data_IF_107036315069
#
_entry.id   IF_107036315069
#
_cell.length_a   1.000
_cell.length_b   1.000
_cell.length_c   1.000
_cell.angle_alpha   90.00
_cell.angle_beta   90.00
_cell.angle_gamma   90.00
#
_symmetry.space_group_name_H-M   'P 1'
#
loop_
_entity.id
_entity.type
_entity.pdbx_description
1 polymer ?
#
# COMPACT_ATOMS: atom_id res chain seq x y z
N UNK A 1 5.25 16.71 -2.24
CA UNK A 1 5.71 15.25 -2.01
C UNK A 1 6.91 14.49 -3.50
N UNK A 2 8.21 14.22 -3.06
CA UNK A 2 8.48 13.45 -4.08
C UNK A 2 7.71 12.59 -4.87
N UNK A 3 8.23 12.48 -5.87
CA UNK A 3 6.67 11.89 -7.23
C UNK A 3 7.55 10.23 -7.09
N UNK A 4 6.68 9.38 -7.80
CA UNK A 4 6.75 7.87 -8.18
C UNK A 4 7.51 7.76 -9.29
N UNK A 5 9.05 7.45 -9.51
CA UNK A 5 9.30 7.19 -10.70
C UNK A 5 8.95 6.04 -11.17
N UNK A 6 9.06 6.14 -12.40
CA UNK A 6 8.23 4.37 -13.46
C UNK A 6 8.49 3.16 -13.20
N UNK A 7 10.17 3.09 -12.34
CA UNK A 7 10.69 2.33 -12.30
C UNK A 7 9.95 1.86 -10.37
N UNK A 8 9.47 3.09 -9.51
CA UNK A 8 8.96 2.23 -8.58
C UNK A 8 7.58 1.70 -8.49
N UNK A 9 6.96 2.55 -9.75
CA UNK A 9 5.77 1.96 -10.00
C UNK A 9 5.80 0.59 -10.74
N UNK A 10 6.71 0.34 -11.69
CA UNK A 10 7.09 -1.20 -11.86
C UNK A 10 7.13 -1.85 -11.10
N UNK A 11 8.23 -1.30 -9.80
CA UNK A 11 8.34 -2.24 -8.44
C UNK A 11 7.02 -3.03 -7.59
N UNK A 12 6.21 -1.71 -7.49
CA UNK A 12 4.89 -1.92 -7.10
C UNK A 12 4.40 -2.98 -7.51
N UNK A 13 3.77 -2.80 -9.09
CA UNK A 13 3.44 -4.01 -9.86
C UNK A 13 3.69 -5.31 -9.88
N UNK A 14 5.14 -5.04 -10.30
CA UNK A 14 5.85 -6.86 -9.94
C UNK A 14 5.97 -7.41 -8.73
N UNK A 15 5.63 -6.12 -7.20
CA UNK A 15 5.50 -6.88 -6.02
C UNK A 15 4.08 -7.23 -5.86
N UNK A 16 3.00 -6.63 -6.32
CA UNK A 16 1.49 -7.12 -6.68
C UNK A 16 1.17 -8.71 -7.11
N UNK A 17 2.44 -8.38 -8.42
CA UNK A 17 2.26 -9.97 -9.48
C UNK A 17 2.88 -10.93 -8.97
N UNK A 18 3.77 -10.56 -7.32
CA UNK A 18 4.20 -11.76 -7.12
C UNK A 18 3.82 -12.16 -6.13
N UNK A 19 2.71 -11.66 -5.57
CA UNK A 19 2.08 -12.05 -4.50
C UNK A 19 0.71 -13.85 -4.63
N UNK A 20 1.12 -14.11 -3.72
CA UNK A 20 0.20 -15.42 -3.96
C UNK A 20 -1.61 -15.46 -4.26
N UNK A 21 -2.02 -16.40 -4.62
CA UNK A 21 -3.39 -16.23 -5.17
C UNK A 21 -4.08 -16.62 -3.93
N UNK A 22 -5.12 -15.26 -3.01
CA UNK A 22 -5.14 -15.29 -1.67
C UNK A 22 -4.53 -14.21 -0.68
N UNK A 23 -3.31 -13.39 -1.34
CA UNK A 23 -2.94 -12.21 -0.48
C UNK A 23 -3.87 -11.30 -0.48
N UNK A 24 -3.96 -10.64 0.49
CA UNK A 24 -4.92 -9.81 0.84
C UNK A 24 -4.85 -8.11 -0.07
N UNK A 25 -3.72 -8.11 -1.04
CA UNK A 25 -3.38 -6.98 -1.53
C UNK A 25 -4.12 -7.57 -3.29
N UNK A 26 -5.20 -6.85 -3.16
CA UNK A 26 -6.21 -6.80 -4.34
C UNK A 26 -5.85 -6.36 -5.43
N UNK A 27 -5.38 -5.19 -5.16
CA UNK A 27 -4.50 -4.13 -6.78
C UNK A 27 -4.15 -2.72 -5.99
N UNK A 28 -3.61 -2.29 -7.76
CA UNK A 28 -3.55 -1.06 -7.18
C UNK A 28 -2.89 0.26 -7.69
N UNK A 29 -3.22 1.40 -7.47
CA UNK A 29 -3.75 2.74 -8.88
C UNK A 29 -2.83 3.51 -8.66
N UNK A 30 -2.34 4.09 -9.63
CA UNK A 30 -1.64 4.97 -9.20
C UNK A 30 -2.38 6.89 -10.23
N UNK A 31 -2.35 7.27 -9.25
CA UNK A 31 -3.09 8.53 -9.13
C UNK A 31 -2.41 10.00 -10.03
N UNK A 32 -3.10 10.03 -11.30
CA UNK A 32 -2.14 10.90 -11.94
C UNK A 32 -1.16 10.14 -13.24
N UNK A 33 -0.71 11.38 -13.76
CA UNK A 33 0.34 10.89 -14.39
C UNK A 33 1.81 10.60 -14.30
N UNK A 34 1.71 11.69 -13.11
CA UNK A 34 3.12 11.41 -12.17
C UNK A 34 2.59 11.10 -10.70
N UNK A 35 2.54 9.95 -10.74
CA UNK A 35 1.93 9.79 -9.06
C UNK A 35 2.48 10.10 -7.90
N UNK A 36 1.98 11.05 -7.16
CA UNK A 36 2.56 11.34 -5.93
C UNK A 36 2.14 11.11 -4.75
N UNK A 37 1.36 9.83 -5.40
CA UNK A 37 0.29 8.56 -4.39
C UNK A 37 0.07 7.58 -5.68
N UNK A 38 0.34 6.88 -4.44
CA UNK A 38 -0.20 5.23 -5.33
C UNK A 38 -1.40 4.06 -4.44
N UNK A 39 -2.30 4.54 -5.00
CA UNK A 39 -3.43 3.64 -3.82
C UNK A 39 -3.50 2.44 -3.86
N UNK A 40 -3.02 1.60 -2.72
CA UNK A 40 -3.09 0.07 -2.31
C UNK A 40 -4.69 -0.19 -1.88
N UNK A 41 -5.11 -0.94 -2.91
CA UNK A 41 -6.50 -1.89 -2.61
C UNK A 41 -6.24 -3.07 -2.27
N UNK A 42 -6.85 -3.64 -0.83
CA UNK A 42 -7.45 -4.54 0.13
C UNK A 42 -8.26 -5.30 -0.24
N UNK A 43 -8.33 -6.43 -0.18
CA UNK A 43 -9.45 -7.15 -0.01
C UNK A 43 -9.43 -8.65 1.04
N UNK A 44 -10.56 -8.74 1.95
CA UNK A 44 -11.70 -9.92 2.44
C UNK A 44 -12.54 -9.94 3.33
N UNK A 45 -12.80 -8.29 3.27
CA UNK A 45 -13.74 -8.33 4.55
C UNK A 45 -14.55 -6.82 4.70
N UNK A 46 -13.76 -6.25 4.64
CA UNK A 46 -13.41 -4.62 4.57
C UNK A 46 -12.50 -3.92 3.48
N UNK A 47 -13.15 -3.30 1.95
CA UNK A 47 -12.54 -2.67 1.12
C UNK A 47 -11.73 -1.65 2.29
N UNK A 48 -10.38 -1.53 1.98
CA UNK A 48 -9.67 -0.31 2.23
C UNK A 48 -8.50 -0.19 1.58
N UNK A 49 -8.59 1.54 1.19
CA UNK A 49 -7.72 2.16 -0.05
C UNK A 49 -6.79 2.33 0.99
N UNK A 50 -5.34 2.44 0.72
CA UNK A 50 -3.73 2.60 1.64
C UNK A 50 -3.34 3.85 0.81
N UNK A 51 -3.28 5.20 0.67
CA UNK A 51 -2.28 6.05 0.15
C UNK A 51 -1.17 5.99 0.68
N UNK A 52 -0.71 5.30 -0.48
CA UNK A 52 1.17 5.31 -0.24
C UNK A 52 1.92 6.50 -1.11
N UNK A 53 2.85 6.86 -0.43
CA UNK A 53 3.41 8.12 -0.44
C UNK A 53 4.58 8.25 -0.66
N UNK A 54 5.52 8.79 -1.68
CA UNK A 54 7.31 8.80 -0.85
C UNK A 54 7.62 10.06 -0.04
N UNK A 55 8.53 9.28 0.66
CA UNK A 55 9.03 10.19 1.62
C UNK A 55 10.89 10.42 1.32
N UNK A 56 11.46 11.40 1.61
CA UNK A 56 12.42 11.70 1.19
C UNK A 56 13.67 10.60 1.99
N UNK A 57 13.02 9.37 3.28
CA UNK A 57 13.98 8.47 3.45
C UNK A 57 13.04 7.05 3.05
N UNK A 58 12.00 7.13 1.72
CA UNK A 58 11.68 6.17 1.43
C UNK A 58 9.89 5.79 1.01
N UNK A 59 9.30 5.24 1.68
CA UNK A 59 7.97 5.61 1.71
C UNK A 59 7.19 5.24 3.03
N UNK A 60 6.35 5.85 2.39
CA UNK A 60 5.27 6.50 3.57
C UNK A 60 3.57 5.75 2.95
N UNK A 61 3.31 4.84 3.88
CA UNK A 61 1.57 4.27 3.53
C UNK A 61 0.77 5.16 4.86
N UNK A 62 -0.34 5.56 4.15
CA UNK A 62 -0.94 6.21 5.12
C UNK A 62 -2.68 5.34 4.98
N UNK A 63 -3.50 5.83 5.92
CA UNK A 63 -4.91 5.27 6.09
C UNK A 63 -6.15 6.10 5.14
N UNK A 64 -7.04 5.85 4.61
CA UNK A 64 -8.09 6.36 4.19
C UNK A 64 -8.41 7.82 4.71
N UNK A 65 -8.06 8.01 6.09
CA UNK A 65 -7.99 9.36 6.67
C UNK A 65 -6.57 10.19 6.49
N UNK A 66 -6.00 9.71 5.64
CA UNK A 66 -4.48 10.45 5.86
C UNK A 66 -3.59 10.56 6.77
N UNK A 67 -4.02 9.38 8.00
CA UNK A 67 -3.11 9.35 8.73
C UNK A 67 -1.91 8.22 8.74
N UNK A 68 -0.87 8.67 8.77
CA UNK A 68 0.21 8.12 8.93
C UNK A 68 0.34 6.87 9.15
N UNK A 69 0.28 5.42 8.36
CA UNK A 69 0.14 4.39 9.37
C UNK A 69 1.69 3.57 9.17
N UNK A 70 2.59 3.61 8.54
CA UNK A 70 3.67 3.25 8.68
C UNK A 70 4.79 3.81 7.42
N UNK A 71 5.94 3.71 7.80
CA UNK A 71 7.02 4.54 7.00
C UNK A 71 7.71 3.07 6.77
N UNK A 72 8.48 3.10 5.48
CA UNK A 72 9.70 2.07 5.71
C UNK A 72 10.68 2.53 4.66
N UNK A 73 11.35 2.41 4.32
CA UNK A 73 12.62 2.45 3.55
C UNK A 73 12.70 1.51 2.30
N UNK A 74 11.96 0.84 2.12
CA UNK A 74 11.79 -0.31 0.66
C UNK A 74 10.53 -0.41 0.66
N UNK A 75 9.97 -0.62 -0.70
CA UNK A 75 8.66 -1.20 -1.20
C UNK A 75 8.44 -2.83 -0.09
N UNK A 76 9.52 -3.61 -0.47
CA UNK A 76 9.58 -4.97 0.08
C UNK A 76 9.29 -4.55 1.91
N UNK A 77 10.31 -4.07 2.34
CA UNK A 77 9.46 -3.24 3.31
C UNK A 77 8.24 -3.08 4.10
N UNK A 78 8.14 -2.02 3.69
CA UNK A 78 6.74 -1.69 3.19
C UNK A 78 5.47 -2.60 3.42
N UNK A 79 5.50 -3.58 2.10
CA UNK A 79 4.86 -4.68 2.18
C UNK A 79 4.51 -5.70 3.00
N UNK A 80 6.06 -6.09 3.68
CA UNK A 80 5.97 -6.98 5.04
C UNK A 80 4.93 -5.83 6.16
N UNK A 81 5.64 -4.56 6.16
CA UNK A 81 4.81 -3.90 6.88
C UNK A 81 3.51 -3.42 6.89
N UNK A 82 2.50 -3.60 5.52
CA UNK A 82 1.20 -4.14 5.43
C UNK A 82 0.71 -5.88 5.54
N UNK A 83 1.76 -6.75 5.50
CA UNK A 83 1.26 -7.89 5.85
C UNK A 83 1.12 -8.08 7.16
N UNK A 84 2.20 -7.50 8.17
CA UNK A 84 2.04 -7.65 9.60
C UNK A 84 1.12 -6.56 10.34
N UNK A 85 0.36 -6.02 9.92
CA UNK A 85 -0.74 -5.79 10.25
C UNK A 85 -1.56 -6.87 10.59
N UNK A 86 -1.48 -7.42 11.72
CA UNK A 86 -2.35 -8.43 12.22
C UNK A 86 -4.17 -7.92 11.63
N UNK A 87 -4.64 -8.84 11.44
CA UNK A 87 -6.08 -8.84 10.80
C UNK A 87 -6.57 -7.81 12.01
N UNK A 88 -7.44 -6.56 11.98
CA UNK A 88 -8.13 -6.43 12.82
C UNK A 88 -8.90 -7.53 13.13
N UNK A 89 -8.73 -8.04 14.08
CA UNK A 89 -9.49 -8.97 14.83
C UNK A 89 -11.06 -8.73 14.84
N UNK A 90 -12.05 -9.22 14.39
CA UNK A 90 -13.23 -9.48 13.90
C UNK A 90 -14.05 -8.08 15.21
N UNK A 91 -14.75 -7.19 14.36
CA UNK A 91 -15.77 -6.79 15.06
C UNK A 91 -16.71 -6.39 13.40
N UNK A 92 -17.97 -6.86 13.01
CA UNK A 92 -18.75 -8.21 13.52
C UNK A 92 -18.67 -8.28 14.63
N UNK A 93 -19.28 -7.42 15.19
CA UNK A 93 -20.36 -7.25 16.66
C UNK A 93 -21.51 -6.05 15.90
N UNK A 94 -22.64 -7.39 15.79
CA UNK A 94 -24.25 -7.25 15.65
C UNK A 94 -24.53 -7.03 14.19
#
# INVERSE_FOLDING_TARGET
MPRFSSEEIDQIDQLWRSQPAGHMWTGWAAVGQSPETVWIYRSRAHWRRFPLTRTPAGYALSDDQGRLFREAATLDDLLKAVEAVPQLRSADQD
#
